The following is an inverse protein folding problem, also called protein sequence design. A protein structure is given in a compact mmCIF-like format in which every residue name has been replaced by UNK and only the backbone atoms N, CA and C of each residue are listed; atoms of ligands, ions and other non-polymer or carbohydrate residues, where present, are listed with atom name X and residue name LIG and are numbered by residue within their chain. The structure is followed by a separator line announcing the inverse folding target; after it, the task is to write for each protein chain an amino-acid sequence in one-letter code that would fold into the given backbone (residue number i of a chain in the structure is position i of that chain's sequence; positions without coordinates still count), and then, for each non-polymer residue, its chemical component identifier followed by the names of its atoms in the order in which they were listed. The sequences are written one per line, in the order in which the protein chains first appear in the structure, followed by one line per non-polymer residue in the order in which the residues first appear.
data_IF_563954463457
#
_entry.id   IF_563954463457
#
_cell.length_a   1.000
_cell.length_b   1.000
_cell.length_c   1.000
_cell.angle_alpha   90.00
_cell.angle_beta   90.00
_cell.angle_gamma   90.00
#
_symmetry.space_group_name_H-M   'P 1'
#
loop_
_entity.id
_entity.type
_entity.pdbx_description
1 polymer ?
#
# COMPACT_ATOMS: atom_id res chain seq x y z
N UNK A 1 -22.07 -26.59 0.32
CA UNK A 1 -20.39 -26.69 0.24
C UNK A 1 -20.23 -25.87 -0.43
N UNK A 2 -20.72 -24.59 -1.30
CA UNK A 2 -20.57 -23.77 -2.69
C UNK A 2 -19.45 -22.83 -2.12
N UNK A 3 -19.94 -22.24 -0.73
CA UNK A 3 -19.90 -21.08 -0.06
C UNK A 3 -18.20 -21.56 0.89
N UNK A 4 -18.21 -22.92 1.37
CA UNK A 4 -17.14 -23.22 1.92
C UNK A 4 -15.78 -23.10 0.65
N UNK A 5 -15.91 -23.72 -0.26
CA UNK A 5 -15.30 -23.63 -1.60
C UNK A 5 -15.05 -22.31 -1.36
N UNK A 6 -15.78 -21.21 -1.45
CA UNK A 6 -15.57 -19.97 -1.94
C UNK A 6 -14.65 -19.28 -0.98
N UNK A 7 -14.85 -19.22 0.64
CA UNK A 7 -14.09 -19.05 1.53
C UNK A 7 -12.56 -19.33 1.70
N UNK A 8 -12.71 -20.99 1.36
CA UNK A 8 -11.39 -20.69 0.54
C UNK A 8 -10.36 -20.88 -0.21
N UNK A 9 -11.18 -19.81 -1.59
CA UNK A 9 -10.34 -19.40 -2.70
C UNK A 9 -10.11 -17.95 -2.55
N UNK A 10 -10.73 -17.26 -1.64
CA UNK A 10 -10.52 -16.05 -1.12
C UNK A 10 -9.32 -15.66 -1.07
N UNK A 11 -8.58 -15.93 0.57
CA UNK A 11 -7.32 -15.74 0.62
C UNK A 11 -6.51 -15.44 -0.17
N UNK A 12 -5.96 -16.43 -1.12
CA UNK A 12 -4.80 -16.11 -2.13
C UNK A 12 -4.75 -15.06 -2.75
N UNK A 13 -6.28 -15.22 -3.27
CA UNK A 13 -6.84 -13.66 -4.31
C UNK A 13 -6.59 -12.90 -3.72
N UNK A 14 -6.42 -12.62 -1.94
CA UNK A 14 -6.42 -11.10 -1.49
C UNK A 14 -5.29 -10.51 -1.28
N UNK A 15 -3.99 -11.28 -1.91
CA UNK A 15 -2.51 -11.34 -2.30
C UNK A 15 -2.56 -10.65 -3.81
N UNK A 16 -3.53 -10.59 -4.86
CA UNK A 16 -3.58 -10.17 -5.65
C UNK A 16 -3.54 -11.40 -6.86
N UNK A 17 -3.49 -10.55 -8.17
CA UNK A 17 -3.36 -12.00 -9.08
C UNK A 17 -2.09 -12.05 -9.14
N UNK A 18 -1.76 -13.20 -9.01
CA UNK A 18 -0.34 -13.91 -9.31
C UNK A 18 -0.05 -15.17 -9.67
N UNK A 19 0.74 -15.57 -10.32
CA UNK A 19 1.08 -17.43 -10.32
C UNK A 19 0.79 -18.03 -9.09
N UNK A 20 1.50 -17.63 -7.87
CA UNK A 20 1.52 -18.43 -6.86
C UNK A 20 -0.03 -18.57 -6.19
N UNK A 21 -1.39 -16.92 -6.32
CA UNK A 21 -2.40 -16.97 -5.65
C UNK A 21 -3.39 -17.38 -6.65
N UNK A 22 -3.00 -17.72 -8.35
CA UNK A 22 -4.00 -18.55 -8.86
C UNK A 22 -3.99 -19.73 -8.66
N UNK A 23 -2.70 -20.22 -8.92
CA UNK A 23 -2.52 -21.91 -8.25
C UNK A 23 -3.00 -22.39 -7.03
N UNK A 24 -2.97 -21.60 -5.92
CA UNK A 24 -3.92 -22.01 -4.67
C UNK A 24 -5.16 -21.64 -4.75
N UNK A 25 -6.10 -20.97 -5.74
CA UNK A 25 -7.26 -20.79 -6.01
C UNK A 25 -7.75 -21.80 -7.00
N UNK A 26 -6.67 -22.08 -7.61
CA UNK A 26 -7.56 -22.41 -9.22
C UNK A 26 -8.40 -23.89 -9.16
N UNK A 27 -8.28 -24.65 -8.65
CA UNK A 27 -8.67 -26.08 -8.20
C UNK A 27 -10.45 -25.82 -7.55
N UNK A 28 -10.20 -24.72 -6.40
CA UNK A 28 -11.82 -24.45 -5.37
C UNK A 28 -12.84 -23.62 -6.84
N UNK A 29 -12.00 -22.62 -7.92
CA UNK A 29 -12.74 -22.14 -8.48
C UNK A 29 -13.26 -23.21 -9.93
N UNK A 30 -12.43 -24.21 -9.82
CA UNK A 30 -12.64 -24.95 -11.05
C UNK A 30 -13.85 -25.75 -10.70
N UNK A 31 -13.93 -26.49 -9.46
CA UNK A 31 -15.05 -26.75 -8.48
C UNK A 31 -16.35 -26.31 -8.47
N UNK A 32 -16.45 -24.76 -7.88
CA UNK A 32 -16.87 -23.73 -8.17
C UNK A 32 -17.75 -23.38 -9.32
N UNK A 33 -17.19 -23.60 -10.33
CA UNK A 33 -18.01 -23.74 -11.98
C UNK A 33 -18.58 -25.27 -12.38
N UNK A 34 -18.37 -26.65 -11.47
CA UNK A 34 -18.27 -27.39 -12.05
C UNK A 34 -17.63 -27.70 -13.66
N UNK A 35 -16.68 -27.50 -13.78
CA UNK A 35 -15.95 -26.81 -15.27
C UNK A 35 -15.15 -28.25 -15.23
N UNK A 36 -14.54 -28.97 -16.40
CA UNK A 36 -13.64 -30.02 -16.76
C UNK A 36 -11.95 -29.61 -16.74
N UNK A 37 -12.02 -28.10 -16.83
CA UNK A 37 -10.50 -27.44 -16.98
C UNK A 37 -10.71 -26.14 -16.51
N UNK A 38 -9.84 -25.57 -15.40
CA UNK A 38 -9.98 -23.98 -15.53
C UNK A 38 -8.52 -23.42 -15.83
N UNK A 39 -8.40 -22.28 -16.78
CA UNK A 39 -6.79 -21.31 -16.66
C UNK A 39 -7.83 -19.72 -15.75
N UNK A 40 -6.57 -19.22 -15.42
CA UNK A 40 -5.94 -17.64 -14.77
C UNK A 40 -5.07 -17.45 -15.91
N UNK A 41 -5.37 -16.37 -16.41
CA UNK A 41 -4.47 -15.62 -16.93
C UNK A 41 -4.02 -14.16 -16.28
N UNK A 42 -2.56 -13.64 -16.28
CA UNK A 42 -2.41 -12.25 -16.59
C UNK A 42 -2.62 -11.81 -17.93
N UNK A 43 -2.00 -10.33 -18.64
CA UNK A 43 -2.23 -10.23 -20.23
C UNK A 43 -1.26 -10.26 -20.92
N UNK A 44 0.06 -11.03 -20.50
CA UNK A 44 0.92 -11.83 -20.91
C UNK A 44 1.14 -13.26 -21.14
N UNK A 45 0.28 -13.79 -20.32
CA UNK A 45 0.63 -15.09 -20.12
C UNK A 45 -0.34 -15.75 -19.07
N UNK A 46 -0.48 -17.35 -19.21
CA UNK A 46 -1.45 -17.84 -18.28
C UNK A 46 -0.69 -18.30 -16.94
N UNK A 47 -1.20 -18.00 -15.90
CA UNK A 47 -0.64 -17.87 -14.58
C UNK A 47 -1.22 -19.41 -13.73
N UNK A 48 -2.32 -20.29 -14.40
CA UNK A 48 -2.44 -21.16 -14.13
C UNK A 48 -3.20 -21.73 -15.06
N UNK A 49 -3.18 -23.57 -14.78
CA UNK A 49 -3.72 -24.46 -15.38
C UNK A 49 -4.44 -25.31 -14.77
N UNK A 50 -5.27 -26.18 -14.02
CA UNK A 50 -6.29 -26.93 -13.65
C UNK A 50 -7.35 -27.63 -14.09
N UNK A 51 -7.64 -28.98 -14.38
CA UNK A 51 -7.64 -29.83 -14.81
C UNK A 51 -7.42 -30.68 -15.95
N UNK A 52 -8.85 -31.17 -16.93
CA UNK A 52 -7.69 -31.67 -18.00
C UNK A 52 -7.10 -30.86 -19.55
N UNK A 53 -6.78 -31.99 -20.01
CA UNK A 53 -6.18 -30.70 -21.46
C UNK A 53 -5.42 -29.76 -20.98
N UNK A 54 -4.62 -29.99 -20.46
CA UNK A 54 -2.85 -29.31 -20.31
C UNK A 54 -2.48 -28.64 -22.02
N UNK A 55 -3.20 -29.31 -23.08
CA UNK A 55 -2.25 -28.62 -23.95
C UNK A 55 -2.66 -27.17 -24.70
N UNK A 56 -4.06 -27.37 -24.37
CA UNK A 56 -4.58 -25.78 -24.52
C UNK A 56 -3.86 -25.01 -24.45
N UNK A 57 -3.13 -24.52 -23.26
CA UNK A 57 -2.75 -23.69 -22.38
C UNK A 57 -1.61 -22.91 -22.75
N UNK A 58 -1.37 -23.31 -24.58
CA UNK A 58 -0.17 -22.74 -24.93
C UNK A 58 -1.25 -21.76 -26.15
N UNK A 59 -2.45 -21.83 -26.79
CA UNK A 59 -3.15 -21.20 -27.54
C UNK A 59 -4.14 -20.80 -26.96
N UNK A 60 -4.51 -20.63 -25.48
CA UNK A 60 -5.50 -19.64 -25.01
C UNK A 60 -5.63 -18.20 -25.48
N UNK A 61 -4.00 -17.88 -25.06
CA UNK A 61 -3.63 -16.11 -25.03
C UNK A 61 -4.02 -15.65 -26.46
N UNK A 62 -3.59 -16.29 -27.32
CA UNK A 62 -4.35 -15.93 -28.64
C UNK A 62 -6.05 -15.98 -29.01
N UNK A 63 -6.69 -16.73 -28.53
CA UNK A 63 -8.42 -16.70 -28.08
C UNK A 63 -8.83 -15.34 -27.17
N UNK A 64 -8.57 -15.24 -26.35
CA UNK A 64 -8.95 -14.16 -25.59
C UNK A 64 -7.99 -12.68 -25.35
N UNK A 65 -7.17 -12.57 -26.76
CA UNK A 65 -6.66 -11.07 -27.05
C UNK A 65 -7.54 -9.67 -27.42
N UNK A 66 -9.12 -10.27 -27.87
CA UNK A 66 -9.94 -9.09 -27.69
C UNK A 66 -10.70 -9.18 -26.57
N UNK A 67 -10.42 -10.01 -25.23
CA UNK A 67 -11.00 -9.55 -24.46
C UNK A 67 -10.09 -8.86 -23.46
N UNK A 68 -8.77 -9.13 -23.68
CA UNK A 68 -7.42 -8.59 -22.63
C UNK A 68 -8.08 -6.88 -23.12
N UNK A 69 -8.41 -6.59 -24.16
CA UNK A 69 -8.14 -5.21 -25.17
C UNK A 69 -9.68 -4.59 -24.25
N UNK A 70 -10.42 -5.41 -25.06
CA UNK A 70 -12.22 -4.92 -24.81
C UNK A 70 -13.08 -4.89 -23.75
N UNK A 71 -12.17 -5.87 -22.67
CA UNK A 71 -12.63 -6.06 -21.16
C UNK A 71 -13.97 -6.67 -21.39
N UNK A 72 -14.44 -6.74 -22.32
CA UNK A 72 -16.16 -8.86 -22.94
C UNK A 72 -15.76 -9.73 -22.91
N UNK A 73 -16.46 -10.27 -22.28
CA UNK A 73 -16.44 -11.91 -21.71
C UNK A 73 -16.47 -12.73 -23.18
N UNK A 74 -16.44 -13.96 -23.62
CA UNK A 74 -16.35 -14.56 -24.91
C UNK A 74 -16.42 -15.30 -24.62
N UNK A 75 -17.61 -16.34 -25.44
CA UNK A 75 -17.01 -17.88 -25.58
C UNK A 75 -16.83 -17.79 -27.34
N UNK A 76 -15.94 -19.53 -26.85
CA UNK A 76 -15.60 -19.71 -28.14
C UNK A 76 -15.15 -21.31 -28.58
N UNK A 77 -15.10 -21.91 -29.60
CA UNK A 77 -14.66 -23.32 -29.41
C UNK A 77 -13.21 -23.27 -29.49
N UNK A 78 -12.58 -24.34 -29.15
CA UNK A 78 -11.02 -24.62 -28.40
C UNK A 78 -10.30 -25.20 -29.90
N UNK A 79 -11.17 -25.26 -30.77
CA UNK A 79 -10.04 -25.15 -32.06
C UNK A 79 -9.22 -26.88 -31.60
N UNK A 80 -9.49 -27.58 -30.70
CA UNK A 80 -8.94 -29.26 -30.67
C UNK A 80 -9.15 -30.01 -31.74
N UNK A 81 -7.86 -30.19 -32.20
CA UNK A 81 -7.29 -31.06 -33.36
C UNK A 81 -7.51 -32.71 -32.91
N UNK A 82 -7.06 -32.84 -31.80
CA UNK A 82 -7.14 -33.91 -30.65
C UNK A 82 -8.74 -34.67 -30.64
N UNK A 83 -9.40 -35.69 -31.01
CA UNK A 83 -10.64 -35.89 -31.31
C UNK A 83 -11.10 -36.24 -29.69
N UNK A 84 -10.22 -37.13 -28.95
CA UNK A 84 -11.02 -37.56 -27.71
C UNK A 84 -10.25 -36.58 -26.54
N UNK A 85 -10.11 -35.29 -26.62
CA UNK A 85 -9.92 -33.96 -26.18
C UNK A 85 -11.34 -34.02 -25.88
N UNK A 86 -12.03 -33.66 -24.26
CA UNK A 86 -12.99 -32.79 -23.79
C UNK A 86 -13.26 -31.88 -23.73
N UNK A 87 -12.47 -30.98 -24.34
CA UNK A 87 -12.28 -29.49 -24.15
C UNK A 87 -12.72 -28.96 -25.55
N UNK A 88 -13.95 -29.31 -26.13
CA UNK A 88 -14.68 -28.05 -27.37
C UNK A 88 -15.02 -26.76 -27.74
N UNK A 89 -15.54 -26.20 -25.88
CA UNK A 89 -15.79 -25.15 -25.91
C UNK A 89 -14.89 -24.25 -24.63
N UNK A 90 -14.50 -23.06 -24.87
CA UNK A 90 -14.74 -21.92 -23.62
C UNK A 90 -15.23 -21.20 -23.48
N UNK A 91 -15.53 -20.41 -22.08
CA UNK A 91 -16.01 -19.15 -21.69
C UNK A 91 -14.98 -18.89 -21.25
N UNK A 92 -14.52 -17.27 -21.41
CA UNK A 92 -13.56 -16.64 -21.18
C UNK A 92 -14.30 -15.19 -20.79
N UNK A 93 -13.78 -14.87 -18.93
CA UNK A 93 -14.24 -13.56 -18.65
C UNK A 93 -13.39 -12.68 -18.57
N UNK A 94 -13.22 -11.51 -18.06
CA UNK A 94 -12.10 -10.42 -17.96
C UNK A 94 -12.44 -10.46 -16.13
N UNK A 95 -10.88 -10.07 -16.22
CA UNK A 95 -10.80 -9.89 -14.28
C UNK A 95 -10.25 -8.45 -14.10
N UNK A 96 -11.13 -7.72 -13.79
CA UNK A 96 -11.04 -6.32 -13.76
C UNK A 96 -10.70 -5.51 -12.48
N UNK A 97 -10.17 -4.72 -12.01
CA UNK A 97 -9.97 -3.55 -10.93
C UNK A 97 -10.11 -2.45 -11.51
N UNK A 98 -10.39 -1.72 -10.77
CA UNK A 98 -10.71 0.33 -11.18
C UNK A 98 -10.91 0.31 -12.76
N UNK A 99 -11.64 -0.03 -13.44
CA UNK A 99 -11.84 -0.34 -15.07
C UNK A 99 -10.56 -0.71 -15.92
N UNK A 100 -9.44 -1.37 -14.99
CA UNK A 100 -8.48 -2.08 -15.63
C UNK A 100 -8.20 -3.80 -16.17
N UNK A 101 -8.61 -4.34 -17.03
CA UNK A 101 -8.47 -5.71 -17.13
C UNK A 101 -6.85 -6.28 -16.80
N UNK A 102 -7.13 -6.95 -15.57
CA UNK A 102 -5.36 -7.41 -15.24
C UNK A 102 -5.65 -8.89 -15.83
N UNK A 103 -6.66 -9.49 -16.44
CA UNK A 103 -6.27 -11.00 -16.87
C UNK A 103 -7.74 -11.31 -17.04
N UNK A 104 -7.57 -13.07 -17.41
CA UNK A 104 -8.85 -13.42 -17.55
C UNK A 104 -9.26 -14.96 -16.46
N UNK A 105 -10.53 -15.23 -16.73
CA UNK A 105 -10.83 -16.45 -16.04
C UNK A 105 -11.43 -17.10 -17.40
N UNK A 106 -10.72 -18.09 -17.46
CA UNK A 106 -11.60 -19.48 -18.84
C UNK A 106 -11.86 -20.44 -18.06
N UNK A 107 -13.20 -21.02 -18.75
CA UNK A 107 -13.73 -22.36 -18.21
C UNK A 107 -13.92 -22.78 -19.34
N UNK A 108 -13.70 -24.14 -19.34
CA UNK A 108 -13.31 -25.23 -20.65
C UNK A 108 -15.28 -25.89 -20.21
N UNK A 109 -15.61 -26.91 -21.37
CA UNK A 109 -16.46 -27.57 -20.93
C UNK A 109 -16.38 -28.63 -22.63
N UNK A 110 -17.57 -29.66 -23.00
CA UNK A 110 -17.57 -30.61 -23.97
C UNK A 110 -18.10 -29.74 -25.10
N UNK A 111 -19.19 -28.76 -24.54
CA UNK A 111 -20.05 -27.72 -25.25
C UNK A 111 -20.90 -26.34 -24.71
N UNK A 112 -20.92 -25.98 -26.14
CA UNK A 112 -21.39 -24.83 -25.59
C UNK A 112 -22.64 -24.69 -24.52
N UNK A 113 -22.08 -23.39 -23.47
CA UNK A 113 -23.04 -23.49 -22.23
C UNK A 113 -23.53 -22.28 -21.63
N UNK A 114 -24.37 -21.97 -22.27
CA UNK A 114 -24.94 -20.80 -21.17
C UNK A 114 -25.01 -20.58 -19.90
N UNK A 115 -24.88 -21.55 -19.35
CA UNK A 115 -25.11 -21.86 -17.71
C UNK A 115 -23.76 -21.81 -17.32
N UNK A 116 -22.50 -22.18 -17.93
CA UNK A 116 -21.20 -22.06 -17.56
C UNK A 116 -20.89 -20.57 -18.02
N UNK A 117 -21.29 -19.96 -18.79
CA UNK A 117 -21.60 -18.52 -19.16
C UNK A 117 -21.47 -17.26 -18.15
N UNK A 118 -22.13 -17.52 -17.50
CA UNK A 118 -23.19 -16.99 -16.59
C UNK A 118 -22.45 -17.66 -15.37
N UNK A 119 -22.29 -18.26 -14.86
CA UNK A 119 -22.01 -19.25 -13.72
C UNK A 119 -20.00 -18.39 -13.48
N UNK A 120 -19.44 -18.41 -14.59
CA UNK A 120 -18.14 -18.28 -15.43
C UNK A 120 -18.05 -16.67 -14.69
N UNK A 121 -19.43 -15.62 -15.50
CA UNK A 121 -19.55 -14.02 -14.98
C UNK A 121 -19.78 -13.79 -13.62
N UNK A 122 -20.35 -14.87 -12.71
CA UNK A 122 -20.37 -14.79 -11.58
C UNK A 122 -19.32 -14.89 -10.69
N UNK A 123 -18.49 -15.80 -10.84
CA UNK A 123 -17.10 -16.60 -10.47
C UNK A 123 -16.20 -15.16 -10.34
N UNK A 124 -15.82 -14.67 -11.55
CA UNK A 124 -14.80 -13.85 -11.68
C UNK A 124 -15.35 -12.26 -11.17
N UNK A 125 -16.76 -11.81 -10.94
CA UNK A 125 -17.35 -11.13 -10.37
C UNK A 125 -16.69 -10.56 -9.00
N UNK A 126 -17.39 -12.15 -8.70
CA UNK A 126 -16.45 -12.46 -7.00
C UNK A 126 -15.03 -12.43 -6.94
N UNK A 127 -14.10 -12.82 -7.81
CA UNK A 127 -12.61 -13.17 -8.11
C UNK A 127 -12.15 -11.54 -8.08
N UNK A 128 -13.11 -10.54 -8.50
CA UNK A 128 -12.89 -9.32 -8.79
C UNK A 128 -12.50 -8.20 -7.89
N UNK A 129 -13.63 -8.73 -7.05
CA UNK A 129 -13.75 -8.12 -5.19
C UNK A 129 -12.98 -8.82 -4.46
N UNK A 130 -12.10 -9.88 -4.72
CA UNK A 130 -10.98 -9.83 -3.93
C UNK A 130 -10.06 -9.33 -4.46
N UNK A 131 -9.89 -9.02 -5.47
CA UNK A 131 -8.84 -8.36 -6.09
C UNK A 131 -8.49 -6.99 -6.12
N UNK A 132 -9.71 -6.18 -5.61
CA UNK A 132 -9.96 -4.80 -5.34
C UNK A 132 -9.94 -4.98 -3.88
N UNK A 133 -10.26 -5.46 -3.09
CA UNK A 133 -10.09 -5.41 -1.35
C UNK A 133 -8.44 -5.46 -1.34
N UNK A 134 -7.48 -6.53 -2.26
CA UNK A 134 -6.31 -6.69 -2.00
C UNK A 134 -5.66 -5.28 -2.27
N UNK A 135 -5.93 -4.54 -3.33
CA UNK A 135 -5.36 -3.46 -3.79
C UNK A 135 -5.67 -2.72 -2.48
N UNK A 136 -6.91 -2.71 -2.46
CA UNK A 136 -7.02 -1.29 -1.32
C UNK A 136 -6.63 -1.57 -0.38
N UNK A 137 -6.11 -3.02 0.99
CA UNK A 137 -5.49 -3.16 1.77
C UNK A 137 -3.82 -2.59 1.66
N UNK A 138 -3.87 -3.02 0.33
CA UNK A 138 -2.17 -2.66 0.15
C UNK A 138 -2.07 -1.16 0.09
N UNK A 139 -2.89 -0.21 -0.49
CA UNK A 139 -2.91 1.13 -0.80
C UNK A 139 -3.19 2.10 0.78
N UNK A 140 -3.61 0.98 1.74
CA UNK A 140 -3.97 1.52 2.94
C UNK A 140 -2.50 1.17 3.56
N UNK A 141 -1.70 0.41 3.75
CA UNK A 141 -1.01 0.30 4.28
C UNK A 141 0.56 1.23 3.83
N UNK A 142 0.38 1.25 2.88
CA UNK A 142 1.26 2.20 1.91
C UNK A 142 0.66 3.69 2.54
N UNK A 143 -0.24 3.96 2.84
CA UNK A 143 -0.61 5.14 2.96
C UNK A 143 -0.26 4.90 4.81
N UNK A 144 -0.44 4.36 5.67
CA UNK A 144 0.04 4.34 7.04
C UNK A 144 1.68 4.52 7.06
N UNK A 145 2.33 4.00 6.22
CA UNK A 145 3.72 4.00 6.31
C UNK A 145 4.20 5.29 5.55
N UNK A 146 3.95 5.88 4.95
CA UNK A 146 4.35 7.21 4.10
C UNK A 146 3.54 8.16 5.66
N UNK A 147 2.54 7.99 6.20
CA UNK A 147 1.83 9.08 7.74
C UNK A 147 3.28 8.65 8.59
N UNK A 148 3.59 7.25 8.76
CA UNK A 148 4.85 7.11 10.03
C UNK A 148 5.83 7.87 9.09
N UNK A 149 6.29 7.91 7.93
CA UNK A 149 7.45 8.54 7.73
C UNK A 149 7.54 10.31 7.52
N UNK A 150 6.21 10.82 7.58
CA UNK A 150 5.82 11.92 7.83
C UNK A 150 6.34 12.72 8.85
N UNK A 151 5.35 11.71 10.40
CA UNK A 151 5.67 12.04 11.40
C UNK A 151 7.17 11.86 11.97
N UNK A 152 7.70 10.89 11.44
CA UNK A 152 9.74 10.31 11.62
C UNK A 152 9.97 11.90 10.91
N UNK A 153 9.77 12.69 9.92
CA UNK A 153 10.88 13.38 9.58
C UNK A 153 10.31 14.90 10.22
N UNK A 154 9.47 15.01 11.04
CA UNK A 154 8.90 16.00 12.02
C UNK A 154 9.69 16.48 13.14
N UNK A 155 11.02 15.61 13.26
CA UNK A 155 12.23 15.60 14.27
C UNK A 155 13.83 14.64 13.44
N UNK A 156 14.07 15.92 13.08
CA UNK A 156 15.01 15.02 12.92
C UNK A 156 16.14 13.73 14.15
N UNK A 157 16.14 12.70 13.25
CA UNK A 157 16.82 11.55 14.28
C UNK A 157 18.71 12.33 14.93
N UNK A 158 18.92 12.96 13.64
CA UNK A 158 20.26 13.83 14.04
C UNK A 158 20.29 14.36 15.14
N UNK A 159 18.88 15.62 15.02
CA UNK A 159 18.99 16.71 15.84
C UNK A 159 18.84 15.74 17.73
N UNK A 160 17.88 14.11 18.11
CA UNK A 160 18.13 13.88 18.62
C UNK A 160 19.81 13.35 19.30
N UNK A 161 20.63 12.93 18.98
CA UNK A 161 21.33 12.08 18.88
C UNK A 161 22.53 13.41 19.08
N UNK A 162 22.98 14.66 18.40
CA UNK A 162 23.02 15.60 19.05
C UNK A 162 23.36 16.41 20.25
N UNK A 163 21.96 16.59 20.77
CA UNK A 163 21.62 17.20 21.84
C UNK A 163 21.83 16.16 22.71
N UNK A 164 21.74 14.72 22.69
CA UNK A 164 22.40 14.27 23.72
C UNK A 164 23.59 14.50 23.82
N UNK A 165 24.67 14.66 23.18
CA UNK A 165 25.80 14.28 22.93
C UNK A 165 26.28 16.02 23.66
N UNK A 166 25.97 16.80 23.26
CA UNK A 166 26.06 17.88 24.10
C UNK A 166 25.78 17.58 25.37
N UNK A 167 24.77 17.56 25.72
CA UNK A 167 24.22 17.22 26.81
C UNK A 167 25.44 17.03 27.75
N UNK A 168 25.55 15.09 27.52
CA UNK A 168 26.73 13.90 27.85
C UNK A 168 28.06 15.11 27.95
N UNK A 169 28.68 15.77 27.57
CA UNK A 169 29.64 16.53 27.74
C UNK A 169 29.76 17.43 29.00
N UNK A 170 28.28 18.33 29.03
CA UNK A 170 28.26 18.91 30.10
C UNK A 170 28.15 18.26 31.34
N UNK A 171 27.78 16.80 31.27
CA UNK A 171 27.55 15.72 32.74
C UNK A 171 28.18 16.14 33.81
N UNK A 172 29.69 15.92 33.17
CA UNK A 172 31.33 15.97 34.13
C UNK A 172 31.81 17.00 34.47
N UNK A 173 31.59 18.54 33.59
CA UNK A 173 31.94 19.78 33.28
C UNK A 173 31.49 20.37 34.57
N UNK A 174 30.26 20.40 33.96
CA UNK A 174 28.73 21.40 34.32
C UNK A 174 27.49 20.96 34.72
N UNK A 175 27.64 20.17 35.83
CA UNK A 175 26.25 19.15 36.00
C UNK A 175 24.84 20.32 35.91
N UNK A 176 24.76 21.34 36.13
CA UNK A 176 23.51 22.12 36.32
C UNK A 176 23.29 22.41 35.15
N UNK A 177 24.27 22.91 33.82
CA UNK A 177 23.44 23.26 32.84
C UNK A 177 23.45 21.95 31.72
N UNK A 178 24.00 20.72 31.85
CA UNK A 178 23.34 19.44 31.62
C UNK A 178 22.23 18.92 32.41
N UNK A 179 21.43 19.50 33.27
CA UNK A 179 20.16 19.40 34.15
C UNK A 179 19.38 20.00 33.47
N UNK A 180 19.72 21.68 32.99
CA UNK A 180 18.86 22.38 32.46
C UNK A 180 18.47 21.79 30.79
N UNK A 181 19.47 21.60 29.79
CA UNK A 181 19.35 21.52 28.68
C UNK A 181 18.76 19.96 28.21
N UNK A 182 19.12 18.92 29.40
CA UNK A 182 17.66 18.19 30.06
C UNK A 182 16.32 17.97 29.78
N UNK A 183 16.18 19.04 30.92
CA UNK A 183 15.05 19.74 30.43
C UNK A 183 14.53 20.43 29.64
N UNK A 184 15.15 21.52 29.14
CA UNK A 184 14.90 21.96 27.70
C UNK A 184 14.96 20.54 26.21
N UNK A 185 15.37 20.02 26.48
CA UNK A 185 15.08 18.78 25.43
C UNK A 185 14.14 18.01 25.53
N UNK A 186 13.45 17.48 27.20
CA UNK A 186 12.59 16.87 27.13
C UNK A 186 11.14 17.90 27.03
N UNK A 187 11.33 19.06 27.42
CA UNK A 187 9.82 19.89 26.76
C UNK A 187 10.03 20.53 25.18
N UNK A 188 10.92 20.17 24.40
CA UNK A 188 11.02 20.47 23.35
C UNK A 188 10.31 19.44 22.43
N UNK A 189 10.75 17.97 23.16
CA UNK A 189 10.76 16.83 22.43
C UNK A 189 8.73 16.32 22.78
N UNK A 190 8.50 16.92 24.28
CA UNK A 190 6.95 16.91 24.57
C UNK A 190 6.32 17.70 23.38
N UNK A 191 7.09 18.79 23.19
CA UNK A 191 6.27 19.82 22.10
C UNK A 191 5.92 18.65 20.85
N UNK A 192 7.28 18.73 20.29
CA UNK A 192 7.64 18.12 18.99
C UNK A 192 6.96 16.77 19.08
N UNK A 193 6.54 15.87 19.77
CA UNK A 193 5.64 14.93 19.85
C UNK A 193 4.19 15.39 20.18
N UNK A 194 3.84 16.13 20.89
CA UNK A 194 2.15 16.34 21.02
C UNK A 194 1.29 15.81 19.86
N UNK A 195 0.73 14.87 19.99
CA UNK A 195 -0.87 15.00 19.38
C UNK A 195 -1.64 16.47 19.25
N UNK A 196 -1.68 16.52 18.42
CA UNK A 196 -3.40 17.61 18.64
C UNK A 196 -3.06 18.49 17.39
N UNK A 197 -4.09 19.11 16.14
CA UNK A 197 -4.02 20.44 15.95
C UNK A 197 -3.51 20.45 14.47
N UNK A 198 -4.40 21.32 13.69
CA UNK A 198 -3.63 21.39 12.15
C UNK A 198 -2.88 23.16 12.76
N UNK A 199 -2.97 23.36 13.83
CA UNK A 199 -2.60 24.82 13.69
C UNK A 199 -2.05 25.13 15.27
N UNK A 200 -1.12 26.24 15.54
CA UNK A 200 -0.95 26.69 17.34
C UNK A 200 -0.85 28.20 17.02
N UNK A 201 -0.51 29.06 17.83
CA UNK A 201 -0.01 29.96 17.58
C UNK A 201 1.31 30.58 18.00
N UNK A 202 1.67 31.55 16.94
CA UNK A 202 3.24 31.84 16.60
C UNK A 202 4.09 31.93 18.56
N UNK A 203 3.23 32.38 19.44
CA UNK A 203 4.02 32.27 20.55
C UNK A 203 4.01 30.92 21.06
N UNK A 204 3.29 29.89 20.74
CA UNK A 204 3.80 28.48 21.15
C UNK A 204 5.16 27.91 20.04
N UNK A 205 5.16 28.09 18.97
CA UNK A 205 5.86 27.83 18.01
C UNK A 205 7.21 28.57 18.68
N UNK A 206 7.36 29.64 18.89
CA UNK A 206 8.58 30.76 19.36
C UNK A 206 9.13 29.71 20.48
N UNK A 207 8.10 29.72 21.13
CA UNK A 207 8.70 29.10 22.85
C UNK A 207 9.55 27.74 22.66
N UNK A 208 9.01 27.13 21.48
CA UNK A 208 9.51 25.71 21.12
C UNK A 208 10.99 25.96 20.72
N UNK A 209 10.83 27.27 19.77
CA UNK A 209 12.06 27.41 19.07
C UNK A 209 13.07 27.71 19.64
N UNK A 210 12.88 28.83 21.26
CA UNK A 210 13.99 29.11 22.02
C UNK A 210 14.18 27.77 22.52
N UNK A 211 13.90 26.90 22.67
CA UNK A 211 14.21 25.60 23.37
C UNK A 211 15.52 24.51 22.62
N UNK A 212 14.82 24.79 21.49
CA UNK A 212 15.80 24.22 20.54
C UNK A 212 16.66 25.00 20.47
N UNK A 213 17.17 26.54 20.53
CA UNK A 213 18.29 27.10 20.43
C UNK A 213 19.09 27.14 21.23
N UNK A 214 18.53 26.92 22.37
CA UNK A 214 19.37 26.66 23.68
C UNK A 214 20.17 25.27 23.49
N UNK A 215 19.39 24.38 23.01
CA UNK A 215 20.09 22.80 23.20
C UNK A 215 20.95 23.25 21.76
N UNK A 216 21.12 24.41 20.63
CA UNK A 216 22.32 24.20 19.66
C UNK A 216 23.14 24.92 19.99
N UNK A 217 22.61 26.44 21.09
CA UNK A 217 23.81 26.95 21.31
C UNK A 217 24.73 26.95 22.25
N UNK A 218 24.03 25.69 23.02
CA UNK A 218 25.21 24.43 23.84
C UNK A 218 26.23 24.10 22.94
N UNK A 219 25.62 23.45 21.69
CA UNK A 219 26.76 22.70 20.81
C UNK A 219 27.61 23.63 20.26
N UNK A 220 27.23 24.93 19.85
CA UNK A 220 28.34 25.78 19.07
C UNK A 220 28.74 26.84 19.43
N UNK A 221 28.63 26.79 20.84
CA UNK A 221 28.81 28.26 21.91
C UNK A 221 28.82 29.66 21.60
N UNK A 222 29.71 30.01 21.34
CA UNK A 222 29.99 31.48 20.75
C UNK A 222 29.88 31.92 19.37
N UNK A 223 30.45 30.35 18.70
CA UNK A 223 30.01 30.76 17.04
C UNK A 223 28.43 30.81 16.58
N UNK A 224 27.85 30.79 17.85
CA UNK A 224 25.95 31.12 16.79
C UNK A 224 25.42 32.04 17.58
N UNK A 225 25.19 32.90 16.94
CA UNK A 225 24.13 34.51 17.23
C UNK A 225 22.88 34.31 16.78
N UNK A 226 21.78 34.50 17.81
CA UNK A 226 19.95 34.98 16.65
C UNK A 226 19.73 35.88 17.65
N UNK A 227 18.89 36.32 17.05
CA UNK A 227 18.00 37.72 17.28
C UNK A 227 16.89 37.54 17.03
N UNK A 228 15.95 37.37 17.53
CA UNK A 228 14.47 37.34 17.46
C UNK A 228 14.01 39.18 17.32
N UNK A 229 13.38 39.08 16.67
CA UNK A 229 12.99 40.12 16.41
C UNK A 229 11.24 40.30 16.31
N UNK A 230 10.59 39.85 16.86
CA UNK A 230 9.13 39.62 16.44
C UNK A 230 8.19 40.64 17.45
N UNK A 231 7.16 41.00 16.45
CA UNK A 231 5.95 42.47 17.02
C UNK A 231 5.15 41.67 17.99
N UNK A 232 4.88 42.10 19.57
CA UNK A 232 3.62 41.25 20.48
C UNK A 232 2.43 41.46 19.93
N UNK A 233 2.10 41.96 18.84
CA UNK A 233 0.64 41.66 18.30
C UNK A 233 0.43 40.62 17.44
N UNK A 234 1.53 40.02 17.07
CA UNK A 234 1.71 38.93 16.34
C UNK A 234 1.54 37.48 17.08
N UNK A 235 1.80 37.57 18.38
CA UNK A 235 1.90 36.30 19.10
C UNK A 235 1.01 35.55 18.90
N UNK A 236 -0.41 35.83 19.07
CA UNK A 236 -1.41 34.96 19.04
C UNK A 236 -1.88 34.42 17.52
N UNK A 237 -1.21 35.01 16.49
CA UNK A 237 -1.36 34.73 15.03
C UNK A 237 -1.30 33.11 15.46
N UNK A 238 -2.69 32.58 14.37
CA UNK A 238 -2.73 30.91 14.46
C UNK A 238 -1.93 30.48 12.83
N UNK A 239 -1.13 29.43 12.87
CA UNK A 239 0.04 28.94 11.84
C UNK A 239 -0.36 27.53 12.15
N UNK A 240 0.44 26.79 10.94
CA UNK A 240 0.49 25.42 10.96
C UNK A 240 1.69 24.70 11.95
N UNK A 241 1.26 23.89 12.41
CA UNK A 241 2.15 23.36 13.78
C UNK A 241 3.50 22.66 13.06
N UNK A 242 4.50 22.91 13.28
CA UNK A 242 5.89 22.98 13.17
C UNK A 242 6.42 23.91 12.26
N UNK A 243 5.83 24.63 11.50
CA UNK A 243 6.04 25.25 10.51
C UNK A 243 7.42 26.05 10.10
N UNK A 244 7.61 26.29 11.18
CA UNK A 244 8.94 27.28 11.76
C UNK A 244 10.18 26.46 12.10
N UNK A 245 10.04 25.62 12.99
CA UNK A 245 11.19 24.66 13.32
C UNK A 245 12.04 24.29 11.67
N UNK A 246 11.34 23.88 10.66
CA UNK A 246 12.42 23.75 9.74
C UNK A 246 13.05 24.92 8.99
N UNK A 247 12.31 25.93 9.14
CA UNK A 247 13.25 27.14 8.76
C UNK A 247 14.27 27.76 9.71
N UNK A 248 14.08 27.60 11.45
CA UNK A 248 15.21 27.85 12.08
C UNK A 248 16.24 26.66 11.87
N UNK A 249 16.35 25.68 12.07
CA UNK A 249 16.89 24.15 11.58
C UNK A 249 18.07 24.24 10.16
N UNK A 250 16.89 24.92 9.02
CA UNK A 250 18.43 25.20 8.08
C UNK A 250 18.85 26.22 8.02
N UNK A 251 18.69 27.96 9.31
CA UNK A 251 19.71 28.97 9.72
C UNK A 251 20.26 28.60 9.95
N UNK A 252 20.66 27.45 11.05
CA UNK A 252 21.92 27.36 11.61
C UNK A 252 22.71 26.26 11.27
#
# INVERSE_FOLDING_TARGET
ETLHTASLAAPPLRAGLTEESARRSARRLRSLLGTDALCLTDRERVLVWDGAGHHHGKDVMGHIEALLEGGRGTAFDSGCADLDCPLRWAVAVPLTVENRVLGALVAYAPRESAVLARAAGEVARWVCVQLELAELDRSRTQLIEAEIKALRAQISPHFIFNSLAAIASFVRTDPEQARELLLEFADFTRYSFRRHGEFTTLADELHSIDQYLALVRARFGKRLSVTLQVAPEVLPVALPFLCLQPLVENAV
#
